data_IF_573544092233
#
_entry.id   IF_573544092233
#
_cell.length_a   1.000
_cell.length_b   1.000
_cell.length_c   1.000
_cell.angle_alpha   90.00
_cell.angle_beta   90.00
_cell.angle_gamma   90.00
#
_symmetry.space_group_name_H-M   'P 1'
#
loop_
_entity.id
_entity.type
_entity.pdbx_description
1 polymer ?
#
# COMPACT_ATOMS: atom_id res chain seq x y z
N UNK A 1 29.40 1.00 8.04
CA UNK A 1 28.24 0.92 8.16
C UNK A 1 28.17 -0.49 7.27
N UNK A 2 26.89 -1.06 7.68
CA UNK A 2 26.36 -2.51 7.44
C UNK A 2 25.73 -2.09 6.16
N UNK A 3 25.61 -3.48 5.20
CA UNK A 3 25.00 -3.32 3.63
C UNK A 3 24.44 -3.57 3.43
N UNK A 4 23.02 -3.49 2.72
CA UNK A 4 21.45 -3.46 3.18
C UNK A 4 21.18 -3.54 1.38
N UNK A 5 20.43 -5.06 0.99
CA UNK A 5 19.53 -4.64 -0.48
C UNK A 5 18.32 -4.97 -0.44
N UNK A 6 17.65 -3.71 -1.02
CA UNK A 6 16.26 -4.08 -0.94
C UNK A 6 16.10 -4.09 -2.40
N UNK A 7 15.15 -5.23 -2.30
CA UNK A 7 14.32 -5.66 -3.84
C UNK A 7 12.89 -5.31 -3.73
N UNK A 8 12.70 -4.39 -5.27
CA UNK A 8 11.09 -3.90 -5.14
C UNK A 8 11.03 -3.92 -6.77
N UNK A 9 9.92 -3.90 -7.08
CA UNK A 9 9.35 -4.17 -8.30
C UNK A 9 9.85 -2.39 -9.30
N UNK A 10 9.17 -1.55 -9.00
CA UNK A 10 9.46 -0.29 -9.46
C UNK A 10 8.92 0.97 -8.78
N UNK A 11 9.41 1.83 -8.93
CA UNK A 11 8.95 3.09 -8.11
C UNK A 11 8.22 4.19 -8.88
N UNK A 12 6.89 3.33 -9.01
CA UNK A 12 5.38 3.97 -9.37
C UNK A 12 4.99 4.75 -8.48
N UNK A 13 3.77 5.12 -8.53
CA UNK A 13 2.74 5.87 -7.59
C UNK A 13 1.99 4.65 -6.94
N UNK A 14 2.24 4.60 -5.34
CA UNK A 14 1.51 3.45 -4.81
C UNK A 14 1.96 3.24 -3.52
N UNK A 15 1.24 2.75 -2.46
CA UNK A 15 1.48 2.67 -1.21
C UNK A 15 2.65 2.11 -0.33
N UNK A 16 2.86 0.90 -1.49
CA UNK A 16 4.27 0.10 -0.97
C UNK A 16 5.11 1.32 -1.72
N UNK A 17 5.39 1.41 -2.52
CA UNK A 17 6.12 2.47 -3.41
C UNK A 17 6.35 3.51 -2.46
N UNK A 18 5.67 4.29 -1.94
CA UNK A 18 5.82 5.51 -0.79
C UNK A 18 6.35 5.03 0.62
N UNK A 19 5.77 3.69 0.78
CA UNK A 19 6.49 3.24 2.31
C UNK A 19 7.60 2.98 1.97
N UNK A 20 8.40 2.49 1.27
CA UNK A 20 10.19 1.81 0.69
C UNK A 20 10.49 3.35 0.63
N UNK A 21 9.91 4.09 -0.04
CA UNK A 21 10.81 5.49 -0.04
C UNK A 21 10.93 6.30 1.13
N UNK A 22 9.89 6.20 2.32
CA UNK A 22 9.89 6.83 3.48
C UNK A 22 11.17 5.85 4.46
N UNK A 23 10.85 4.38 4.37
CA UNK A 23 11.90 3.90 4.68
C UNK A 23 13.82 4.21 4.52
N UNK A 24 14.01 4.24 2.73
CA UNK A 24 14.69 4.50 2.74
C UNK A 24 15.38 5.59 2.75
N UNK A 25 14.31 7.39 3.19
CA UNK A 25 14.75 8.23 3.35
C UNK A 25 15.54 7.91 4.82
N UNK A 26 14.93 7.60 5.82
CA UNK A 26 15.02 7.27 7.23
C UNK A 26 16.42 6.73 7.45
N UNK A 27 16.62 5.39 6.75
CA UNK A 27 17.63 4.59 7.07
C UNK A 27 19.10 4.82 6.44
N UNK A 28 18.67 5.96 4.94
CA UNK A 28 20.03 6.17 4.60
C UNK A 28 21.40 6.56 4.48
N UNK A 29 21.35 6.76 6.11
CA UNK A 29 22.33 7.51 6.21
C UNK A 29 23.33 6.51 7.57
N UNK A 30 22.27 5.71 8.09
CA UNK A 30 22.55 4.57 9.23
C UNK A 30 23.22 3.66 9.07
N UNK A 31 23.06 3.30 6.87
CA UNK A 31 23.21 1.99 6.08
C UNK A 31 23.75 2.62 4.89
N UNK A 32 24.71 1.45 4.64
CA UNK A 32 25.03 1.42 2.93
C UNK A 32 23.62 0.61 1.97
N UNK A 33 23.41 1.56 1.11
CA UNK A 33 22.08 1.07 0.65
C UNK A 33 22.39 0.83 -0.72
N UNK A 34 21.94 -0.49 -1.36
CA UNK A 34 21.74 -0.93 -2.65
C UNK A 34 19.95 -1.19 -2.85
N UNK A 35 19.55 -0.07 -4.02
CA UNK A 35 18.29 -0.68 -4.34
C UNK A 35 18.47 -1.29 -5.90
N UNK A 36 17.37 -2.58 -6.05
CA UNK A 36 17.62 -3.18 -7.23
C UNK A 36 16.29 -3.83 -7.17
N UNK A 37 15.84 -2.83 -8.51
CA UNK A 37 14.61 -2.82 -9.04
C UNK A 37 14.32 -3.61 -10.11
N UNK A 38 12.91 -4.41 -10.17
CA UNK A 38 12.97 -5.21 -11.29
C UNK A 38 12.46 -3.89 -13.02
N UNK A 39 11.90 -2.69 -12.88
CA UNK A 39 11.67 -2.26 -13.35
C UNK A 39 12.18 -0.58 -13.15
N UNK A 40 13.56 -0.33 -13.63
CA UNK A 40 14.21 1.00 -13.15
C UNK A 40 13.16 2.23 -13.25
N UNK A 41 11.97 2.39 -13.08
CA UNK A 41 10.94 3.29 -13.45
C UNK A 41 10.21 3.89 -12.50
N UNK A 42 9.30 5.13 -12.28
CA UNK A 42 8.46 5.35 -11.19
C UNK A 42 8.93 6.70 -11.13
N UNK A 43 8.17 7.79 -10.56
CA UNK A 43 8.22 9.09 -10.78
C UNK A 43 8.86 9.20 -9.22
N UNK A 44 9.08 8.54 -8.28
CA UNK A 44 9.89 8.37 -7.13
C UNK A 44 11.12 8.32 -7.06
N UNK A 45 11.61 7.97 -8.27
CA UNK A 45 13.14 7.84 -8.58
C UNK A 45 14.24 8.64 -8.36
N UNK A 46 13.28 10.00 -8.36
CA UNK A 46 13.93 11.55 -8.67
C UNK A 46 13.83 11.66 -6.87
N UNK A 47 13.30 11.08 -6.02
CA UNK A 47 12.92 11.29 -4.98
C UNK A 47 13.67 10.26 -3.86
N UNK A 48 14.92 9.90 -4.45
CA UNK A 48 15.69 9.00 -3.78
C UNK A 48 17.20 9.74 -3.05
N UNK A 49 17.10 9.23 -1.56
CA UNK A 49 19.16 10.13 -1.67
C UNK A 49 20.11 9.85 -2.72
N UNK A 50 20.82 10.61 -2.92
CA UNK A 50 21.68 10.31 -3.80
C UNK A 50 22.92 9.00 -3.22
N UNK A 51 22.66 8.82 -1.74
CA UNK A 51 23.44 7.82 -1.38
C UNK A 51 23.31 6.43 -1.87
N UNK A 52 22.22 6.07 -2.30
CA UNK A 52 21.38 4.97 -2.22
C UNK A 52 21.80 4.71 -3.64
N UNK A 53 22.72 3.54 -3.98
CA UNK A 53 22.69 2.82 -5.60
C UNK A 53 21.77 2.11 -6.07
N UNK A 54 21.37 2.48 -7.33
CA UNK A 54 20.00 1.65 -7.69
C UNK A 54 20.36 0.73 -8.99
N UNK A 55 20.09 -0.29 -9.05
CA UNK A 55 19.97 -1.17 -9.68
C UNK A 55 19.06 -1.90 -10.84
N UNK A 56 19.17 -2.35 -11.76
CA UNK A 56 18.08 -3.19 -12.13
C UNK A 56 18.53 -4.38 -12.47
N UNK A 57 17.40 -5.40 -12.25
CA UNK A 57 17.45 -6.69 -12.73
C UNK A 57 16.04 -6.92 -12.97
N UNK A 58 15.79 -7.12 -14.20
CA UNK A 58 14.67 -6.91 -15.18
C UNK A 58 14.70 -8.21 -15.83
N UNK A 59 14.03 -8.88 -16.15
CA UNK A 59 13.63 -10.31 -16.39
C UNK A 59 13.80 -10.53 -18.11
N UNK A 60 13.83 -11.66 -18.72
CA UNK A 60 13.89 -11.45 -20.08
C UNK A 60 11.96 -11.18 -20.71
N UNK A 61 12.15 -10.65 -21.72
CA UNK A 61 10.70 -9.53 -22.15
C UNK A 61 10.72 -11.28 -23.51
N UNK A 62 11.47 -11.71 -23.83
CA UNK A 62 11.59 -12.48 -25.29
C UNK A 62 10.22 -13.52 -25.61
N UNK A 63 9.55 -13.11 -26.41
CA UNK A 63 8.07 -13.86 -27.16
C UNK A 63 8.80 -15.41 -26.74
N UNK A 64 9.82 -16.11 -27.48
CA UNK A 64 10.30 -17.10 -27.59
C UNK A 64 10.07 -17.92 -25.82
N UNK A 65 9.26 -18.63 -25.47
CA UNK A 65 9.40 -19.09 -24.03
C UNK A 65 10.83 -20.09 -23.58
N UNK A 66 11.33 -20.84 -24.75
CA UNK A 66 12.64 -21.65 -24.51
C UNK A 66 14.01 -20.39 -24.07
N UNK A 67 13.85 -19.19 -24.88
CA UNK A 67 14.76 -18.05 -25.35
C UNK A 67 14.57 -17.44 -24.24
N UNK A 68 13.10 -17.50 -23.83
CA UNK A 68 13.37 -16.21 -22.26
C UNK A 68 13.54 -17.41 -20.45
N UNK A 69 13.46 -18.49 -21.04
CA UNK A 69 13.83 -19.08 -19.87
C UNK A 69 15.19 -19.45 -20.02
N UNK A 70 16.09 -19.45 -20.93
CA UNK A 70 17.78 -19.55 -21.08
C UNK A 70 18.52 -17.95 -21.00
N UNK A 71 17.44 -17.17 -20.78
CA UNK A 71 18.59 -15.71 -21.05
C UNK A 71 18.01 -15.26 -19.24
N UNK A 72 16.68 -15.92 -18.72
CA UNK A 72 16.36 -15.65 -16.99
C UNK A 72 17.85 -16.44 -16.20
N UNK A 73 17.84 -17.83 -16.85
CA UNK A 73 18.93 -18.91 -16.13
C UNK A 73 20.46 -18.16 -16.01
N UNK A 74 21.09 -17.47 -17.57
CA UNK A 74 22.14 -16.58 -17.01
C UNK A 74 22.04 -15.30 -16.55
N UNK A 75 21.16 -14.70 -16.32
CA UNK A 75 20.66 -13.56 -15.77
C UNK A 75 20.77 -14.12 -14.26
N UNK A 76 20.37 -14.89 -13.92
CA UNK A 76 20.32 -15.54 -12.77
C UNK A 76 21.86 -15.98 -12.30
N UNK A 77 22.49 -16.74 -12.82
CA UNK A 77 23.93 -16.85 -12.59
C UNK A 77 24.64 -15.65 -12.42
N UNK A 78 24.85 -14.73 -13.24
CA UNK A 78 25.42 -13.48 -13.23
C UNK A 78 25.28 -12.54 -12.11
N UNK A 79 23.60 -12.59 -11.72
CA UNK A 79 23.42 -11.58 -10.39
C UNK A 79 23.68 -13.14 -9.60
N UNK A 80 23.90 -14.04 -8.92
CA UNK A 80 24.69 -14.47 -7.83
C UNK A 80 26.01 -14.69 -8.12
N UNK A 81 26.85 -14.89 -9.13
CA UNK A 81 28.01 -14.65 -9.07
C UNK A 81 28.63 -13.35 -8.86
N UNK A 82 27.78 -12.08 -9.30
CA UNK A 82 28.35 -10.78 -8.36
C UNK A 82 27.58 -10.35 -7.44
N UNK A 83 26.76 -11.11 -6.50
CA UNK A 83 26.03 -10.30 -4.78
C UNK A 83 25.80 -11.47 -4.26
N UNK A 84 25.84 -12.65 -4.75
CA UNK A 84 25.47 -13.79 -3.81
C UNK A 84 26.85 -13.56 -2.20
N UNK A 85 25.67 -13.53 -1.25
CA UNK A 85 25.96 -13.20 0.32
C UNK A 85 27.25 -12.14 0.27
N UNK A 86 26.94 -10.81 -0.66
CA UNK A 86 27.83 -9.43 -0.58
C UNK A 86 26.97 -8.20 0.74
N UNK A 87 25.88 -8.65 0.88
CA UNK A 87 25.50 -8.09 2.13
C UNK A 87 24.86 -8.78 3.07
N UNK A 88 25.13 -7.72 4.37
CA UNK A 88 24.80 -8.19 5.19
C UNK A 88 23.26 -8.60 5.63
N UNK A 89 22.39 -7.78 5.09
CA UNK A 89 20.90 -7.83 5.17
C UNK A 89 20.21 -7.45 3.67
N UNK A 90 19.10 -8.08 2.96
CA UNK A 90 18.73 -8.17 1.82
C UNK A 90 17.46 -8.51 2.34
N UNK A 91 16.17 -7.83 1.53
CA UNK A 91 14.82 -7.52 2.09
C UNK A 91 14.20 -7.66 0.26
N UNK A 92 13.21 -8.89 0.56
CA UNK A 92 12.58 -8.84 -0.32
C UNK A 92 11.17 -7.71 -0.10
N UNK A 93 11.11 -6.22 -0.74
CA UNK A 93 10.16 -5.75 0.04
C UNK A 93 8.56 -5.68 -1.14
N UNK A 94 8.80 -6.15 -2.36
CA UNK A 94 7.68 -6.51 -3.41
C UNK A 94 6.96 -7.84 -3.45
N UNK A 95 6.04 -8.47 -2.26
CA UNK A 95 6.12 -9.95 -1.76
C UNK A 95 5.82 -10.62 -3.05
N UNK A 96 4.89 -9.72 -4.02
CA UNK A 96 4.57 -10.27 -5.23
C UNK A 96 4.94 -10.68 -6.28
N UNK A 97 6.48 -9.89 -6.21
CA UNK A 97 7.39 -10.23 -7.27
C UNK A 97 8.95 -11.31 -6.91
N UNK A 98 8.59 -12.50 -7.45
CA UNK A 98 9.64 -13.76 -7.63
C UNK A 98 10.68 -12.85 -8.13
N UNK A 99 10.83 -12.42 -9.20
CA UNK A 99 12.26 -11.81 -9.25
C UNK A 99 12.65 -11.03 -7.91
N UNK A 100 12.28 -10.08 -7.25
CA UNK A 100 12.76 -9.76 -5.92
C UNK A 100 12.61 -10.51 -4.52
N UNK A 101 12.03 -11.45 -4.37
CA UNK A 101 12.37 -13.31 -3.79
C UNK A 101 14.05 -13.35 -4.64
N UNK A 102 13.80 -13.78 -5.39
CA UNK A 102 15.32 -14.43 -5.42
C UNK A 102 16.40 -13.57 -5.63
N UNK A 103 15.94 -11.80 -5.78
CA UNK A 103 17.21 -11.23 -5.51
C UNK A 103 17.64 -11.01 -3.73
N UNK A 104 16.70 -10.74 -3.02
CA UNK A 104 16.49 -10.69 -1.67
C UNK A 104 17.44 -12.41 -1.31
N UNK A 105 16.88 -13.32 -1.68
CA UNK A 105 17.40 -14.78 -1.09
C UNK A 105 18.73 -14.98 -1.44
N UNK A 106 19.39 -14.44 -2.34
CA UNK A 106 20.64 -14.55 -3.32
C UNK A 106 21.29 -13.79 -2.43
N UNK A 107 21.15 -12.36 -1.94
CA UNK A 107 22.08 -11.30 -1.89
C UNK A 107 23.02 -11.63 -0.35
N UNK A 108 22.01 -12.11 0.61
CA UNK A 108 22.35 -12.28 2.21
C UNK A 108 22.18 -13.37 2.60
N UNK A 109 22.92 -13.95 3.76
CA UNK A 109 22.33 -14.90 4.89
C UNK A 109 21.14 -14.75 5.13
N UNK A 110 20.97 -13.32 5.62
CA UNK A 110 19.87 -12.84 6.14
C UNK A 110 18.73 -12.03 5.16
N UNK A 111 17.85 -12.96 4.65
CA UNK A 111 16.79 -12.64 3.95
C UNK A 111 15.69 -12.26 4.69
N UNK A 112 15.17 -10.94 4.50
CA UNK A 112 13.79 -10.57 5.41
C UNK A 112 13.02 -10.14 3.94
N UNK A 113 11.61 -10.72 4.53
CA UNK A 113 10.37 -10.78 3.55
C UNK A 113 9.52 -9.99 4.21
N UNK A 114 9.29 -8.92 3.48
CA UNK A 114 7.95 -7.89 3.88
C UNK A 114 6.79 -8.46 3.26
N UNK A 115 5.57 -8.35 3.88
CA UNK A 115 4.46 -8.64 3.34
C UNK A 115 3.20 -7.71 3.64
N UNK A 116 3.08 -7.01 2.47
CA UNK A 116 2.41 -5.47 2.68
C UNK A 116 0.69 -5.54 1.86
N UNK A 117 0.14 -7.18 1.91
CA UNK A 117 -1.09 -7.40 1.24
C UNK A 117 -1.90 -8.46 2.10
N UNK A 118 -3.01 -8.58 2.63
CA UNK A 118 -3.70 -9.57 2.71
C UNK A 118 -3.93 -11.08 1.32
N UNK A 119 -3.05 -11.66 1.96
CA UNK A 119 -2.89 -12.64 0.24
C UNK A 119 -4.00 -13.58 0.81
N UNK A 120 -4.54 -13.45 2.12
CA UNK A 120 -5.88 -15.25 2.41
C UNK A 120 -6.87 -14.50 1.43
N UNK A 121 -7.28 -13.26 1.82
CA UNK A 121 -8.33 -12.45 1.23
C UNK A 121 -8.13 -12.31 -0.28
N UNK A 122 -6.88 -12.27 -0.88
CA UNK A 122 -6.49 -11.78 -2.53
C UNK A 122 -6.97 -13.45 -2.71
N UNK A 123 -6.69 -14.81 -2.14
CA UNK A 123 -7.02 -15.71 -2.60
C UNK A 123 -8.26 -16.60 -2.24
N UNK A 124 -9.35 -15.50 -1.70
CA UNK A 124 -10.73 -15.75 -1.60
C UNK A 124 -10.75 -16.23 -0.17
N UNK A 125 -10.00 -16.50 0.88
CA UNK A 125 -9.51 -17.68 1.87
C UNK A 125 -9.30 -18.99 1.35
N UNK A 126 -8.86 -19.56 0.52
CA UNK A 126 -8.11 -20.75 -0.17
C UNK A 126 -6.64 -20.38 0.62
N UNK A 127 -6.79 -21.57 1.60
CA UNK A 127 -5.44 -21.42 2.28
C UNK A 127 -4.89 -22.63 1.76
N UNK A 128 -5.08 -23.33 0.83
CA UNK A 128 -4.31 -23.78 -0.57
C UNK A 128 -3.12 -23.10 -1.28
N UNK A 129 -4.23 -21.96 -1.99
CA UNK A 129 -3.23 -21.28 -2.67
C UNK A 129 -2.27 -20.13 -2.28
N UNK A 130 -2.89 -19.73 -0.66
CA UNK A 130 -2.52 -19.01 0.24
C UNK A 130 -0.85 -19.67 0.98
N UNK A 131 -0.94 -20.77 1.04
CA UNK A 131 0.31 -21.79 0.96
C UNK A 131 1.08 -21.92 0.17
N UNK A 132 0.84 -22.48 -0.90
CA UNK A 132 1.73 -22.24 -2.39
C UNK A 132 2.22 -20.81 -2.76
N UNK A 133 2.08 -20.32 -2.21
CA UNK A 133 2.28 -19.03 -2.84
C UNK A 133 3.34 -18.74 -2.56
N UNK A 134 3.48 -18.95 -0.40
CA UNK A 134 4.29 -18.65 0.55
C UNK A 134 5.50 -19.81 0.25
N UNK A 135 5.36 -20.64 -0.25
CA UNK A 135 6.12 -21.88 -0.87
C UNK A 135 6.55 -21.59 -1.88
N UNK A 136 6.44 -20.95 -2.94
CA UNK A 136 6.37 -20.63 -4.23
C UNK A 136 7.77 -19.44 -3.93
N UNK A 137 7.45 -18.60 -3.20
CA UNK A 137 8.31 -17.44 -2.80
C UNK A 137 9.71 -17.94 -1.84
N UNK A 138 9.51 -19.31 -1.81
CA UNK A 138 10.58 -19.97 -1.18
C UNK A 138 10.48 -19.50 0.70
N UNK A 139 10.06 -19.36 1.06
CA UNK A 139 9.57 -18.82 2.37
C UNK A 139 10.15 -19.53 3.54
N UNK A 140 10.54 -20.97 3.40
CA UNK A 140 11.51 -21.03 4.30
C UNK A 140 12.93 -21.09 4.28
N UNK A 141 13.58 -19.71 3.04
CA UNK A 141 14.72 -19.67 3.14
C UNK A 141 14.76 -18.04 3.48
N UNK A 142 13.62 -17.50 4.34
CA UNK A 142 13.87 -16.08 4.74
C UNK A 142 14.07 -16.00 6.46
N UNK A 143 15.09 -15.08 7.09
CA UNK A 143 15.15 -14.87 8.48
C UNK A 143 14.38 -14.79 9.37
N UNK A 144 13.75 -13.77 8.44
CA UNK A 144 12.43 -13.10 9.13
C UNK A 144 11.60 -12.12 7.91
N UNK A 145 10.36 -12.44 8.35
CA UNK A 145 8.98 -11.97 7.85
C UNK A 145 8.48 -10.94 8.55
N UNK A 146 8.36 -10.06 7.84
CA UNK A 146 7.91 -8.37 8.41
C UNK A 146 6.17 -8.17 7.99
N UNK A 147 5.59 -8.18 8.70
CA UNK A 147 3.77 -8.26 8.34
C UNK A 147 3.49 -6.83 8.19
N UNK A 148 2.90 -6.02 7.61
CA UNK A 148 2.44 -4.47 8.34
C UNK A 148 1.25 -4.22 8.42
N UNK A 149 0.31 -5.41 8.83
CA UNK A 149 -0.78 -6.39 9.64
C UNK A 149 -0.89 -6.93 10.37
N UNK A 150 -0.73 -6.89 12.12
CA UNK A 150 -1.08 -7.66 12.47
C UNK A 150 -2.14 -9.13 12.56
N UNK A 151 -2.99 -8.68 12.04
CA UNK A 151 -4.17 -9.41 11.23
C UNK A 151 -3.80 -10.58 11.01
N UNK A 152 -2.72 -10.13 9.52
CA UNK A 152 -2.35 -10.78 8.58
C UNK A 152 -0.72 -11.93 9.16
N UNK A 153 -0.52 -10.59 9.94
CA UNK A 153 0.52 -11.49 10.63
C UNK A 153 0.02 -13.25 12.05
N UNK A 154 -0.92 -12.54 12.34
CA UNK A 154 -1.67 -13.85 13.04
C UNK A 154 -2.25 -14.58 12.03
N UNK A 155 -3.03 -14.49 11.08
CA UNK A 155 -3.20 -15.15 9.96
C UNK A 155 -2.59 -16.52 9.29
N UNK A 156 -1.04 -16.13 9.33
CA UNK A 156 0.09 -16.12 8.91
C UNK A 156 0.56 -17.58 9.49
N UNK A 157 0.65 -16.80 10.88
CA UNK A 157 1.07 -17.61 12.32
C UNK A 157 0.09 -18.86 12.16
N UNK A 158 -0.66 -18.69 12.02
CA UNK A 158 -1.83 -20.21 12.15
C UNK A 158 -1.71 -20.97 10.82
N UNK A 159 -1.74 -20.35 9.66
CA UNK A 159 -1.59 -21.30 8.79
C UNK A 159 -0.36 -21.94 7.79
N UNK A 160 0.89 -21.43 8.53
CA UNK A 160 2.19 -21.36 8.39
C UNK A 160 3.05 -21.50 9.45
N UNK A 161 2.29 -22.36 10.42
CA UNK A 161 2.64 -22.32 12.27
C UNK A 161 4.64 -22.34 11.78
N UNK A 162 4.84 -23.20 11.36
CA UNK A 162 6.66 -23.62 11.38
C UNK A 162 7.38 -22.25 10.82
N UNK A 163 6.86 -21.24 10.37
CA UNK A 163 7.69 -20.37 10.07
C UNK A 163 7.29 -18.94 10.98
N UNK A 164 6.25 -19.38 12.50
CA UNK A 164 5.47 -18.37 13.47
C UNK A 164 6.65 -17.89 14.28
N UNK A 165 7.99 -18.42 14.64
CA UNK A 165 8.97 -17.81 14.67
C UNK A 165 10.01 -16.56 14.35
N UNK A 166 9.77 -16.82 13.37
CA UNK A 166 10.19 -15.61 12.74
C UNK A 166 9.68 -14.48 11.66
N UNK A 167 8.37 -14.18 12.53
CA UNK A 167 6.77 -13.26 12.10
C UNK A 167 7.56 -12.11 13.12
N UNK A 168 7.44 -10.85 12.49
CA UNK A 168 7.29 -9.61 13.49
C UNK A 168 6.18 -8.70 12.70
N UNK A 169 5.79 -7.76 13.94
CA UNK A 169 4.57 -7.13 12.58
C UNK A 169 5.45 -5.68 13.27
N UNK A 170 5.71 -4.97 12.03
CA UNK A 170 6.38 -3.39 11.49
C UNK A 170 5.44 -2.54 11.01
N UNK A 171 4.51 -1.73 11.35
CA UNK A 171 4.20 -1.08 10.56
C UNK A 171 4.59 -0.07 9.14
N UNK A 172 3.97 0.56 8.09
CA UNK A 172 4.91 1.03 7.36
C UNK A 172 5.21 2.46 7.78
N UNK A 173 6.61 3.16 7.40
CA UNK A 173 6.81 4.56 7.76
C UNK A 173 5.96 5.41 7.16
N UNK A 174 5.94 6.46 7.86
CA UNK A 174 4.83 7.61 7.37
C UNK A 174 5.96 9.34 7.50
N UNK A 175 5.81 9.60 6.10
CA UNK A 175 6.67 11.16 6.16
C UNK A 175 5.84 12.24 6.41
N UNK A 176 5.49 12.53 7.66
CA UNK A 176 4.42 13.04 8.12
C UNK A 176 4.42 14.68 7.99
N UNK A 177 6.01 14.95 7.74
CA UNK A 177 6.28 16.42 7.67
C UNK A 177 5.61 16.95 5.95
N UNK A 178 6.34 16.06 5.18
CA UNK A 178 6.09 15.76 3.91
C UNK A 178 4.51 16.25 3.34
N UNK A 179 3.53 14.99 3.90
CA UNK A 179 2.02 15.02 4.09
C UNK A 179 1.59 16.44 4.34
N UNK A 180 1.56 16.70 5.62
CA UNK A 180 1.31 18.65 6.12
C UNK A 180 2.29 19.43 5.31
N UNK A 181 3.22 19.09 4.44
CA UNK A 181 3.73 20.37 3.72
C UNK A 181 2.68 20.50 2.32
N UNK A 182 3.12 19.34 1.53
CA UNK A 182 2.41 19.10 0.20
C UNK A 182 0.85 19.55 0.52
N UNK A 183 0.24 19.16 1.96
CA UNK A 183 -1.29 19.20 2.16
C UNK A 183 -1.69 20.79 1.80
N UNK A 184 -0.97 22.06 1.42
CA UNK A 184 -1.26 23.27 1.64
C UNK A 184 -0.47 23.54 0.15
N UNK A 185 -0.17 23.01 -0.79
CA UNK A 185 -0.05 23.28 -1.84
C UNK A 185 -1.72 23.61 -2.69
N UNK A 186 -1.54 24.46 -3.11
CA UNK A 186 -2.82 24.89 -4.21
C UNK A 186 -3.25 23.44 -5.42
N UNK A 187 -4.48 24.00 -5.81
CA UNK A 187 -4.84 22.62 -6.59
C UNK A 187 -5.81 23.48 -7.26
N UNK A 188 -6.08 23.85 -9.06
CA UNK A 188 -6.72 24.47 -9.05
C UNK A 188 -8.39 23.64 -10.07
N UNK A 189 -8.13 22.19 -10.01
CA UNK A 189 -8.88 21.45 -10.80
C UNK A 189 -9.38 20.62 -9.67
N UNK A 190 -9.86 21.73 -8.02
CA UNK A 190 -10.80 20.95 -6.88
C UNK A 190 -11.94 22.22 -6.95
N UNK A 191 -12.66 22.08 -7.27
CA UNK A 191 -14.19 23.36 -7.51
C UNK A 191 -14.59 22.82 -6.35
N UNK A 192 -14.52 23.98 -5.22
CA UNK A 192 -15.13 24.54 -3.78
C UNK A 192 -16.75 24.07 -4.23
N UNK A 193 -17.42 23.76 -3.00
CA UNK A 193 -18.44 23.26 -2.71
C UNK A 193 -19.28 23.53 -1.24
N UNK A 194 -20.76 23.70 -1.49
CA UNK A 194 -21.03 23.87 -0.08
C UNK A 194 -21.68 22.15 0.54
N UNK A 195 -21.57 21.71 -0.38
CA UNK A 195 -22.24 20.04 -0.23
C UNK A 195 -20.73 18.94 0.22
N UNK A 196 -21.42 18.33 1.33
CA UNK A 196 -20.71 17.73 1.64
C UNK A 196 -19.68 16.54 0.89
N UNK A 197 -17.83 16.67 0.85
CA UNK A 197 -17.32 16.24 -0.38
C UNK A 197 -16.85 14.45 0.54
N UNK A 198 -17.18 13.61 -0.20
CA UNK A 198 -16.26 12.29 -0.11
C UNK A 198 -15.30 12.35 -1.36
N UNK A 199 -13.86 11.63 -0.72
CA UNK A 199 -12.90 11.27 -1.34
C UNK A 199 -12.24 9.85 -1.18
N UNK A 200 -12.25 9.20 -2.92
CA UNK A 200 -11.42 8.05 -2.44
C UNK A 200 -9.93 8.15 -3.72
N UNK A 201 -9.06 7.79 -2.71
CA UNK A 201 -7.74 7.75 -3.32
C UNK A 201 -7.02 6.81 -2.98
N UNK A 202 -6.64 6.00 -4.48
CA UNK A 202 -6.13 4.88 -4.88
C UNK A 202 -6.45 4.52 -6.02
N UNK A 203 -5.17 3.19 -6.41
CA UNK A 203 -5.64 2.78 -6.92
C UNK A 203 -7.27 1.78 -7.94
N UNK A 204 -6.93 1.98 -9.07
CA UNK A 204 -8.73 1.44 -9.66
C UNK A 204 -8.73 0.25 -9.95
N UNK A 205 -8.84 -0.64 -8.52
CA UNK A 205 -8.79 -2.41 -8.88
C UNK A 205 -10.28 -2.56 -8.64
N UNK A 206 -10.88 -3.28 -9.44
CA UNK A 206 -11.88 -3.70 -8.70
C UNK A 206 -12.29 -5.40 -7.81
N UNK A 207 -11.01 -5.87 -7.91
CA UNK A 207 -10.72 -7.29 -7.05
C UNK A 207 -10.72 -6.64 -5.58
N UNK A 208 -9.72 -5.91 -5.60
CA UNK A 208 -9.25 -4.88 -4.44
C UNK A 208 -9.97 -3.54 -4.07
N UNK A 209 -10.25 -2.48 -4.77
CA UNK A 209 -10.63 -1.35 -4.21
C UNK A 209 -12.03 -1.49 -4.41
N UNK A 210 -12.46 -2.00 -5.15
CA UNK A 210 -14.06 -2.18 -5.30
C UNK A 210 -15.03 -0.68 -5.46
N UNK A 211 -14.45 -0.21 -6.13
CA UNK A 211 -15.25 1.12 -6.19
C UNK A 211 -15.84 1.34 -6.54
N UNK A 212 -17.05 0.23 -7.38
CA UNK A 212 -18.39 -0.19 -7.98
C UNK A 212 -19.49 0.12 -6.60
N UNK A 213 -18.64 -0.29 -5.52
CA UNK A 213 -20.07 -0.15 -3.99
C UNK A 213 -20.02 1.57 -3.96
N UNK A 214 -19.18 2.39 -4.03
CA UNK A 214 -19.26 3.91 -4.15
C UNK A 214 -19.88 4.26 -4.83
N UNK A 215 -20.20 3.72 -6.26
CA UNK A 215 -21.15 4.46 -7.00
C UNK A 215 -21.91 3.82 -7.32
N UNK A 216 -22.69 2.52 -7.01
CA UNK A 216 -23.65 2.02 -6.77
C UNK A 216 -24.55 2.65 -5.56
N UNK A 217 -23.53 2.92 -4.16
CA UNK A 217 -24.17 3.42 -3.15
C UNK A 217 -24.16 4.70 -3.55
N UNK A 218 -23.87 5.64 -4.15
CA UNK A 218 -23.97 7.30 -4.83
C UNK A 218 -25.14 7.24 -5.28
N UNK A 219 -25.56 6.44 -6.21
CA UNK A 219 -26.96 6.42 -6.98
C UNK A 219 -28.15 6.02 -6.33
N UNK A 220 -28.02 5.40 -5.07
CA UNK A 220 -28.61 4.82 -4.53
C UNK A 220 -29.41 6.19 -3.54
N UNK A 221 -28.43 6.87 -2.90
CA UNK A 221 -28.19 7.83 -2.01
C UNK A 221 -29.06 9.31 -2.80
N UNK A 222 -28.49 9.26 -3.97
CA UNK A 222 -28.74 10.78 -5.42
C UNK A 222 -30.84 10.19 -5.59
N UNK A 223 -30.89 8.81 -5.48
CA UNK A 223 -32.48 8.60 -5.79
C UNK A 223 -33.53 9.11 -4.43
N UNK A 224 -32.61 8.56 -3.47
CA UNK A 224 -33.62 9.49 -1.76
C UNK A 224 -32.59 11.40 -1.16
N UNK A 225 -32.26 11.90 -2.91
CA UNK A 225 -32.83 13.40 -2.51
C UNK A 225 -31.61 13.84 -2.02
N UNK A 226 -30.51 12.91 -1.21
CA UNK A 226 -29.10 13.87 -0.57
C UNK A 226 -28.49 14.28 -1.30
N UNK A 227 -28.14 15.44 -1.03
CA UNK A 227 -26.74 16.50 -1.63
C UNK A 227 -25.69 16.62 -1.10
N UNK A 228 -24.57 15.81 -1.71
CA UNK A 228 -23.35 15.42 -1.39
C UNK A 228 -22.44 15.66 -3.35
N UNK A 229 -21.22 15.44 -2.62
CA UNK A 229 -19.99 14.42 -4.21
C UNK A 229 -19.20 13.76 -3.93
N UNK A 230 -18.94 12.69 -5.06
CA UNK A 230 -18.22 11.81 -4.38
C UNK A 230 -16.66 11.91 -5.41
N UNK A 231 -15.39 12.30 -5.07
CA UNK A 231 -14.37 12.47 -6.01
C UNK A 231 -12.94 11.26 -6.04
N UNK A 232 -13.06 10.78 -6.86
CA UNK A 232 -11.91 9.72 -7.12
C UNK A 232 -10.90 10.16 -7.52
N UNK A 233 -9.63 9.97 -6.90
CA UNK A 233 -8.24 10.43 -7.52
C UNK A 233 -7.66 8.91 -7.60
N UNK A 234 -6.91 8.75 -8.69
CA UNK A 234 -5.98 7.25 -9.08
C UNK A 234 -6.66 7.01 -10.22
N UNK A 235 -5.96 6.10 -10.94
CA UNK A 235 -6.38 5.26 -11.96
C UNK A 235 -6.29 3.63 -11.66
N UNK A 236 -6.02 2.95 -12.83
CA UNK A 236 -5.94 1.13 -13.08
C UNK A 236 -6.71 0.66 -14.00
N UNK A 237 -7.00 -0.37 -14.02
CA UNK A 237 -6.93 -1.37 -14.93
C UNK A 237 -8.31 -1.19 -14.96
N UNK A 238 -9.55 -1.16 -14.57
CA UNK A 238 -11.00 -0.76 -13.86
C UNK A 238 -11.60 0.57 -14.31
N UNK A 239 -10.89 1.05 -14.94
CA UNK A 239 -11.29 3.22 -15.23
C UNK A 239 -12.32 2.86 -15.87
N UNK A 240 -12.27 1.96 -17.05
CA UNK A 240 -13.37 2.61 -18.29
C UNK A 240 -14.66 1.39 -17.99
N UNK A 241 -14.80 1.10 -17.08
CA UNK A 241 -15.47 0.27 -16.04
C UNK A 241 -16.28 1.20 -15.15
N UNK A 242 -15.52 1.79 -14.29
CA UNK A 242 -16.02 2.49 -13.46
C UNK A 242 -16.53 4.23 -14.31
N UNK A 243 -16.00 4.42 -15.34
CA UNK A 243 -16.53 5.48 -15.80
C UNK A 243 -17.78 5.16 -16.38
N UNK A 244 -18.04 3.88 -17.03
CA UNK A 244 -19.46 3.12 -17.70
C UNK A 244 -20.62 3.30 -16.33
N UNK A 245 -19.84 2.70 -15.41
CA UNK A 245 -20.57 2.97 -14.17
C UNK A 245 -21.17 4.11 -13.98
N UNK A 246 -20.57 5.15 -13.74
CA UNK A 246 -20.58 6.30 -13.27
C UNK A 246 -21.53 7.24 -14.64
N UNK A 247 -21.54 7.03 -15.65
CA UNK A 247 -21.89 7.51 -16.66
C UNK A 247 -23.85 8.41 -16.34
N UNK A 248 -23.25 9.48 -16.47
CA UNK A 248 -25.09 10.17 -16.02
C UNK A 248 -24.98 10.67 -14.13
N UNK A 249 -24.36 10.11 -14.15
CA UNK A 249 -24.35 10.86 -12.22
C UNK A 249 -23.52 11.91 -11.76
N UNK A 250 -24.26 12.78 -11.95
CA UNK A 250 -23.33 14.07 -11.71
C UNK A 250 -22.54 14.65 -10.72
N UNK A 251 -22.75 14.27 -9.72
CA UNK A 251 -21.75 14.21 -8.45
C UNK A 251 -21.01 13.04 -8.35
N UNK A 252 -20.42 12.78 -9.01
CA UNK A 252 -18.92 12.00 -9.36
C UNK A 252 -18.23 12.23 -10.32
N UNK A 253 -16.93 12.52 -9.83
CA UNK A 253 -15.82 13.11 -10.12
C UNK A 253 -14.61 12.30 -10.33
N UNK A 254 -14.28 12.04 -11.36
CA UNK A 254 -12.68 11.67 -11.69
C UNK A 254 -11.59 12.67 -11.92
N UNK A 255 -10.86 12.62 -11.13
CA UNK A 255 -9.68 13.65 -10.61
C UNK A 255 -8.49 12.85 -11.70
N UNK A 256 -8.46 11.49 -11.89
CA UNK A 256 -7.30 10.69 -12.33
C UNK A 256 -5.95 10.95 -11.46
N UNK A 257 -5.31 10.27 -11.51
CA UNK A 257 -3.65 10.04 -11.12
C UNK A 257 -3.43 10.98 -10.77
N UNK A 258 -3.01 11.65 -9.25
CA UNK A 258 -2.60 12.92 -8.85
C UNK A 258 -0.94 12.53 -8.48
N UNK A 259 0.01 13.32 -8.61
CA UNK A 259 1.21 13.39 -8.06
C UNK A 259 1.35 13.60 -6.46
N UNK A 260 0.82 14.62 -6.40
CA UNK A 260 0.29 15.08 -4.76
C UNK A 260 -1.35 15.08 -4.21
N UNK A 261 -1.57 14.01 -3.94
CA UNK A 261 -3.06 13.69 -3.46
C UNK A 261 -3.21 14.25 -2.07
N UNK A 262 -2.57 15.33 -1.65
CA UNK A 262 -3.24 15.71 0.00
C UNK A 262 -3.57 16.79 -0.19
N UNK A 263 -3.62 17.81 -0.78
CA UNK A 263 -4.29 19.17 -1.01
C UNK A 263 -6.08 19.01 -1.14
N UNK A 264 -6.12 17.74 -2.07
CA UNK A 264 -7.67 17.28 -1.90
C UNK A 264 -8.16 16.52 -1.27
N UNK A 265 -7.10 15.90 -0.78
CA UNK A 265 -7.68 14.92 0.63
C UNK A 265 -8.09 15.93 1.65
N UNK A 266 -7.36 17.12 1.99
CA UNK A 266 -7.41 18.45 2.96
C UNK A 266 -8.48 18.82 2.63
N UNK A 267 -9.08 18.98 1.16
CA UNK A 267 -10.42 19.74 1.29
C UNK A 267 -11.47 19.30 1.29
N UNK A 268 -11.56 18.10 1.25
CA UNK A 268 -12.31 16.95 1.11
C UNK A 268 -12.91 17.18 2.66
N UNK A 269 -14.11 16.65 2.62
CA UNK A 269 -14.75 16.58 4.36
C UNK A 269 -14.58 15.01 5.04
N UNK A 270 -14.19 14.07 3.75
CA UNK A 270 -14.06 12.70 4.60
C UNK A 270 -13.48 11.84 3.46
N UNK A 271 -12.75 11.01 3.72
CA UNK A 271 -12.19 9.73 3.26
C UNK A 271 -12.98 8.69 3.18
N UNK A 272 -13.54 8.32 1.80
CA UNK A 272 -14.34 7.17 2.05
C UNK A 272 -13.75 6.25 1.00
N UNK A 273 -13.82 4.85 1.77
CA UNK A 273 -13.02 3.72 1.39
C UNK A 273 -14.22 2.30 1.30
N UNK A 274 -13.83 1.66 0.37
CA UNK A 274 -14.59 0.52 0.01
C UNK A 274 -13.79 -1.00 -0.54
N UNK A 275 -12.46 -0.83 -0.10
CA UNK A 275 -11.83 -2.24 -0.16
C UNK A 275 -12.67 -3.53 -0.13
N UNK A 276 -12.01 -4.39 -0.82
CA UNK A 276 -12.64 -6.17 -0.18
C UNK A 276 -11.39 -6.25 1.02
N UNK A 277 -10.23 -5.66 0.57
CA UNK A 277 -9.54 -6.26 1.65
C UNK A 277 -7.93 -5.42 1.53
N UNK A 278 -7.83 -5.51 2.36
CA UNK A 278 -6.10 -4.17 2.54
C UNK A 278 -5.41 -4.95 3.25
N UNK A 279 -3.93 -4.76 3.19
CA UNK A 279 -2.85 -5.09 4.62
C UNK A 279 -3.36 -4.22 5.54
N UNK A 280 -2.29 -2.63 5.90
CA UNK A 280 -2.45 -1.65 6.58
C UNK A 280 -2.73 -0.58 5.36
N UNK A 281 -3.86 0.03 5.21
CA UNK A 281 -3.78 1.79 4.07
C UNK A 281 -3.41 2.85 4.81
N UNK A 282 -2.02 3.13 3.82
CA UNK A 282 -1.21 4.11 3.93
C UNK A 282 -2.23 5.38 3.99
N UNK A 283 -3.35 5.66 3.29
CA UNK A 283 -4.15 6.38 3.45
C UNK A 283 -5.00 6.65 4.60
N UNK A 284 -5.36 5.94 5.15
CA UNK A 284 -5.69 5.92 6.56
C UNK A 284 -5.16 6.65 7.96
N UNK A 285 -3.56 6.72 7.72
CA UNK A 285 -3.09 7.24 7.98
C UNK A 285 -2.52 8.84 7.80
N UNK A 286 -2.74 9.14 6.13
CA UNK A 286 -2.39 10.29 5.78
C UNK A 286 -4.09 10.88 6.25
N UNK A 287 -5.01 10.29 6.01
CA UNK A 287 -6.01 10.66 6.66
C UNK A 287 -6.05 11.34 8.04
N UNK A 288 -6.03 10.30 8.61
CA UNK A 288 -5.49 10.75 10.48
C UNK A 288 -4.61 11.88 10.86
N UNK A 289 -3.11 12.13 9.74
CA UNK A 289 -2.28 13.39 10.06
C UNK A 289 -3.22 14.72 9.72
N UNK A 290 -3.79 14.42 8.62
CA UNK A 290 -4.89 15.49 7.80
C UNK A 290 -5.79 15.82 8.74
N UNK A 291 -6.55 15.37 9.92
CA UNK A 291 -7.47 15.36 10.49
C UNK A 291 -8.80 15.36 10.26
N UNK A 292 -8.67 14.15 8.99
CA UNK A 292 -9.68 14.15 7.85
C UNK A 292 -10.72 12.99 8.64
N UNK A 293 -11.96 12.48 8.66
CA UNK A 293 -12.38 11.89 9.34
C UNK A 293 -12.47 10.64 7.88
N UNK A 294 -12.66 8.91 8.56
CA UNK A 294 -12.40 7.96 7.51
C UNK A 294 -13.94 7.25 7.47
N UNK A 295 -14.78 7.26 6.14
CA UNK A 295 -15.91 6.00 5.75
C UNK A 295 -15.23 5.09 5.22
N UNK A 296 -15.04 3.97 6.01
CA UNK A 296 -14.17 2.77 5.30
C UNK A 296 -15.28 1.28 5.50
N UNK A 297 -15.54 0.88 5.25
CA UNK A 297 -15.89 -0.70 5.32
C UNK A 297 -14.84 -1.24 6.16
N UNK A 298 -15.03 -2.87 6.84
CA UNK A 298 -14.60 -3.82 7.38
C UNK A 298 -13.29 -4.39 7.01
N UNK A 299 -12.07 -3.78 6.60
CA UNK A 299 -10.98 -4.31 5.44
C UNK A 299 -9.84 -5.16 5.90
N UNK A 300 -9.50 -4.79 7.06
CA UNK A 300 -8.57 -4.70 8.18
C UNK A 300 -8.17 -4.63 9.45
N UNK A 301 -7.25 -5.09 10.35
CA UNK A 301 -7.15 -4.77 11.58
C UNK A 301 -6.97 -2.90 11.89
N UNK A 302 -6.46 -2.50 10.53
CA UNK A 302 -6.17 -1.03 10.94
C UNK A 302 -7.66 -0.09 10.79
N UNK A 303 -8.55 -0.87 10.83
CA UNK A 303 -10.04 -0.66 11.04
C UNK A 303 -10.33 -0.50 12.84
N UNK A 304 -9.67 -0.95 13.83
CA UNK A 304 -9.16 -0.40 15.30
C UNK A 304 -8.61 0.81 15.60
N UNK A 305 -7.88 1.08 14.73
CA UNK A 305 -7.33 2.67 14.85
C UNK A 305 -8.15 3.64 14.74
N UNK A 306 -9.26 3.40 13.72
CA UNK A 306 -9.94 4.30 12.48
C UNK A 306 -11.76 4.34 14.04
N UNK A 307 -11.80 2.74 13.81
CA UNK A 307 -13.44 2.54 14.34
C UNK A 307 -13.41 3.40 15.97
N UNK A 308 -15.07 4.58 15.55
CA UNK A 308 -14.74 5.49 16.52
C UNK A 308 -13.97 6.68 17.14
N UNK A 309 -13.06 6.75 17.08
CA UNK A 309 -11.81 7.76 16.88
C UNK A 309 -11.50 8.42 15.98
N UNK A 310 -11.13 7.95 14.68
CA UNK A 310 -11.57 9.06 13.16
C UNK A 310 -12.25 8.61 12.32
N UNK A 311 -13.28 7.81 12.52
CA UNK A 311 -14.28 7.59 11.54
C UNK A 311 -15.11 6.47 11.66
N UNK A 312 -15.78 5.71 10.83
CA UNK A 312 -17.13 5.01 10.80
C UNK A 312 -16.85 4.09 10.23
N UNK A 313 -16.55 2.71 10.60
CA UNK A 313 -16.55 1.35 9.56
C UNK A 313 -17.67 0.54 10.21
N UNK A 314 -18.27 0.10 8.86
CA UNK A 314 -19.37 -0.48 8.50
C UNK A 314 -18.88 -2.06 7.98
N UNK A 315 -19.43 -2.77 7.34
CA UNK A 315 -19.76 -3.94 7.00
C UNK A 315 -19.04 -4.21 5.60
N UNK A 316 -18.13 -5.34 5.33
CA UNK A 316 -17.60 -4.94 4.23
C UNK A 316 -18.60 -5.67 3.23
N UNK A 317 -19.87 -4.76 2.68
CA UNK A 317 -20.45 -4.29 1.19
C UNK A 317 -21.24 -3.49 1.10
N UNK A 318 -21.33 -3.69 -0.04
CA UNK A 318 -21.73 -2.54 -0.81
C UNK A 318 -22.89 -1.57 0.25
N UNK A 319 -24.01 -2.04 0.88
CA UNK A 319 -24.99 -1.96 1.98
C UNK A 319 -24.10 -1.13 3.30
N UNK A 320 -23.28 -1.88 3.38
CA UNK A 320 -22.38 -1.10 4.32
C UNK A 320 -21.38 0.53 4.04
N UNK A 321 -21.44 0.34 2.82
CA UNK A 321 -20.73 1.46 2.59
C UNK A 321 -21.91 2.72 2.29
N UNK A 322 -22.82 2.39 1.63
CA UNK A 322 -24.15 3.30 1.76
C UNK A 322 -24.39 3.53 3.01
N UNK A 323 -24.62 2.82 4.14
CA UNK A 323 -24.71 3.03 5.76
C UNK A 323 -24.10 3.91 6.39
N UNK A 324 -22.45 3.77 6.00
CA UNK A 324 -21.35 4.67 6.53
C UNK A 324 -21.47 6.24 5.75
N UNK A 325 -22.36 6.45 4.54
CA UNK A 325 -22.69 7.28 3.83
C UNK A 325 -23.45 8.12 3.92
N UNK A 326 -24.52 7.57 4.70
CA UNK A 326 -25.59 8.44 5.22
C UNK A 326 -25.20 8.41 6.31
N UNK A 327 -25.08 7.62 7.39
CA UNK A 327 -24.30 8.40 8.88
C UNK A 327 -23.30 9.34 8.61
N UNK A 328 -22.47 9.54 7.80
CA UNK A 328 -21.96 10.67 7.72
C UNK A 328 -22.29 12.12 6.93
N UNK A 329 -23.20 11.99 6.54
CA UNK A 329 -24.54 12.96 5.90
C UNK A 329 -25.30 13.16 6.82
N UNK A 330 -25.55 12.87 7.55
CA UNK A 330 -26.74 12.64 9.04
C UNK A 330 -25.65 13.45 10.48
N UNK A 331 -24.74 13.09 10.61
CA UNK A 331 -24.26 13.22 12.14
C UNK A 331 -22.95 13.90 11.45
N UNK A 332 -22.28 14.04 10.61
CA UNK A 332 -20.94 14.10 10.56
C UNK A 332 -20.07 13.33 10.99
N UNK A 333 -18.98 13.49 11.28
CA UNK A 333 -18.09 12.51 12.30
C UNK A 333 -17.17 13.27 12.89
N UNK A 334 -17.39 13.67 14.41
CA UNK A 334 -15.99 14.46 15.43
C UNK A 334 -14.98 13.47 15.47
N UNK A 335 -13.85 13.78 14.71
CA UNK A 335 -12.44 13.21 15.62
C UNK A 335 -12.13 13.35 17.18
N UNK A 336 -12.15 12.35 17.51
CA UNK A 336 -12.09 12.38 19.08
C UNK A 336 -10.45 12.28 19.81
N UNK A 337 -9.68 11.89 18.77
CA UNK A 337 -8.19 11.59 18.98
C UNK A 337 -7.68 12.54 18.08
N UNK A 338 -6.77 13.30 18.49
CA UNK A 338 -5.39 13.81 17.78
C UNK A 338 -4.31 12.37 17.16
N UNK A 339 -4.58 12.30 15.99
CA UNK A 339 -2.94 11.25 15.53
C UNK A 339 -1.73 11.79 15.83
N UNK A 340 -0.77 11.30 16.45
CA UNK A 340 0.47 11.66 17.05
C UNK A 340 1.24 11.07 15.93
N UNK A 341 2.11 11.52 14.92
CA UNK A 341 2.89 10.65 13.91
C UNK A 341 4.24 10.59 14.53
N UNK A 342 4.53 11.49 15.21
CA UNK A 342 5.98 11.34 15.74
C UNK A 342 5.96 9.84 16.91
N UNK A 343 5.35 9.22 17.33
CA UNK A 343 5.18 8.03 18.45
C UNK A 343 5.28 7.03 17.47
N UNK A 344 3.97 7.39 16.43
CA UNK A 344 3.50 6.07 15.25
C UNK A 344 5.09 6.05 14.81
N UNK A 345 5.62 6.66 14.04
CA UNK A 345 6.67 6.44 13.23
C UNK A 345 8.16 6.24 13.96
N UNK A 346 8.84 6.62 15.94
CA UNK A 346 9.31 6.33 16.58
C UNK A 346 9.56 4.93 16.85
N UNK A 347 8.37 4.50 16.89
CA UNK A 347 7.74 2.92 17.33
C UNK A 347 8.34 1.77 16.17
N UNK A 348 7.63 2.34 14.91
CA UNK A 348 8.60 1.68 13.82
C UNK A 348 10.05 1.62 13.29
N UNK A 349 10.74 2.80 13.55
CA UNK A 349 12.32 3.06 13.80
C UNK A 349 13.27 2.35 14.85
N UNK A 350 12.23 2.27 15.84
CA UNK A 350 12.98 1.22 16.98
C UNK A 350 12.89 -0.03 16.14
N UNK A 351 11.96 -0.22 15.80
CA UNK A 351 12.09 -1.76 15.22
C UNK A 351 12.79 -2.69 13.93
N UNK A 352 12.91 -1.24 13.23
CA UNK A 352 13.64 -1.22 12.14
C UNK A 352 14.80 -1.55 12.36
N UNK A 353 15.55 -1.00 12.98
CA UNK A 353 16.78 -0.16 13.92
C UNK A 353 17.44 -2.08 14.53
N UNK A 354 15.96 -2.50 15.10
CA UNK A 354 16.41 -4.12 15.78
C UNK A 354 16.67 -5.02 15.04
N UNK A 355 16.25 -5.06 13.63
CA UNK A 355 15.81 -5.93 12.59
C UNK A 355 17.08 -5.81 12.14
N UNK A 356 17.55 -4.48 11.72
CA UNK A 356 19.18 -4.86 11.07
C UNK A 356 20.33 -5.04 12.32
N UNK A 357 20.55 -4.70 13.34
CA UNK A 357 21.10 -4.94 14.59
C UNK A 357 21.44 -6.57 14.65
#
# INVERSE_FOLDING_TARGET
>A
MKKILFAAYSLDVGGIETALINLLKEICNDYEITLVLEKKDGIFLKELPENIKVIEYKKSSSSIALLRKVQNFFKQVIFKFKYKNKFNYSVCYATYSFPCSFVARVASKNPILFVHNDYMSFYNNDVKQYKEFFYNLQVFEYQKIIFVSSYDKAVFDIKLHEFSNRTIFINNLIDYKNIIAKSNEDVEDFKESNEATFINIGRHDEKQKKLSRIIAATKKLNKEKYKFRVIFIGDGIDDEKYFKQANGVKNIEFLGLKKNPYPYLKKADCLLMSSQFEGYPVVFVESMILNKPIVTTLVSDANKDVKNKFGIVTENSLEGVYIGMIKFLHEGFEIKERFNPEKFNKDIIEKIKKLFS
#
